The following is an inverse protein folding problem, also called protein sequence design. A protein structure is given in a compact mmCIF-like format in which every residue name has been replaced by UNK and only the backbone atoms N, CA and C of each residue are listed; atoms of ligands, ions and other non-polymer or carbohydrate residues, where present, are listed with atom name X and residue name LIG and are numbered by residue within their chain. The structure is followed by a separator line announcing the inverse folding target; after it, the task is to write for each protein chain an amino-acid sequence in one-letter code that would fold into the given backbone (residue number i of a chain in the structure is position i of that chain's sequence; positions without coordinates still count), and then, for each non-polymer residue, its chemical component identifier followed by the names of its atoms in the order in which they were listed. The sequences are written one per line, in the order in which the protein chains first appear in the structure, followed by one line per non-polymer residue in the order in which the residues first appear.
data_IF_957099438984
#
_entry.id   IF_957099438984
#
_cell.length_a   1.000
_cell.length_b   1.000
_cell.length_c   1.000
_cell.angle_alpha   90.00
_cell.angle_beta   90.00
_cell.angle_gamma   90.00
#
_symmetry.space_group_name_H-M   'P 1'
#
loop_
_entity.id
_entity.type
_entity.pdbx_description
1 polymer ?
#
# COMPACT_ATOMS: atom_id res chain seq x y z
N UNK A 1 -18.91 -8.96 17.59
CA UNK A 1 -18.13 -7.90 17.89
C UNK A 1 -17.00 -8.09 18.69
N UNK A 2 -17.45 -8.50 19.54
CA UNK A 2 -16.06 -8.34 20.57
C UNK A 2 -15.05 -10.04 20.31
N UNK A 3 -15.91 -10.86 19.54
CA UNK A 3 -15.12 -12.24 19.25
C UNK A 3 -13.85 -11.54 18.34
N UNK A 4 -14.13 -10.40 17.89
CA UNK A 4 -12.42 -10.51 16.56
C UNK A 4 -11.43 -9.52 17.55
N UNK A 5 -12.29 -8.69 18.44
CA UNK A 5 -11.28 -7.87 18.91
C UNK A 5 -10.64 -9.22 20.24
N UNK A 6 -11.35 -9.76 20.96
CA UNK A 6 -10.85 -10.85 21.63
C UNK A 6 -9.55 -11.89 20.46
N UNK A 7 -10.01 -12.08 19.33
CA UNK A 7 -9.46 -13.29 18.63
C UNK A 7 -7.64 -11.82 18.33
N UNK A 8 -8.13 -10.74 18.05
CA UNK A 8 -6.99 -9.59 17.76
C UNK A 8 -5.86 -10.10 19.01
N UNK A 9 -6.29 -9.87 20.41
CA UNK A 9 -5.64 -10.01 21.61
C UNK A 9 -4.79 -11.49 21.80
N UNK A 10 -5.60 -12.63 21.33
CA UNK A 10 -4.99 -13.95 21.78
C UNK A 10 -3.93 -14.05 20.81
N UNK A 11 -4.19 -13.26 19.39
CA UNK A 11 -3.19 -13.98 18.34
C UNK A 11 -1.69 -12.87 19.07
N UNK A 12 -1.99 -11.70 19.34
CA UNK A 12 -0.93 -10.63 20.01
C UNK A 12 0.00 -11.50 21.27
N UNK A 13 -0.80 -12.13 21.77
CA UNK A 13 -0.36 -13.02 23.09
C UNK A 13 0.61 -14.21 22.37
N UNK A 14 -0.14 -15.19 21.89
CA UNK A 14 0.66 -15.90 20.94
C UNK A 14 1.92 -15.21 20.26
N UNK A 15 1.64 -14.64 18.83
CA UNK A 15 2.90 -13.83 18.71
C UNK A 15 3.87 -13.15 19.74
N UNK A 16 4.07 -12.74 21.26
CA UNK A 16 5.08 -12.44 22.05
C UNK A 16 5.44 -14.10 22.53
N UNK A 17 4.93 -14.79 22.71
CA UNK A 17 5.33 -15.80 22.75
C UNK A 17 6.06 -16.56 22.17
N UNK A 18 5.95 -16.85 20.86
CA UNK A 18 6.78 -17.21 20.03
C UNK A 18 8.09 -16.06 19.53
N UNK A 19 7.84 -15.08 19.64
CA UNK A 19 9.32 -14.04 19.23
C UNK A 19 9.77 -14.45 20.68
N UNK A 20 9.41 -14.63 22.05
CA UNK A 20 10.14 -14.92 23.04
C UNK A 20 11.15 -16.34 22.91
N UNK A 21 10.49 -17.24 22.20
CA UNK A 21 10.76 -18.67 21.73
C UNK A 21 11.72 -18.32 20.66
N UNK A 22 12.47 -17.44 20.12
CA UNK A 22 12.97 -17.08 19.22
C UNK A 22 11.90 -17.69 17.23
N UNK A 23 11.19 -18.27 17.64
CA UNK A 23 10.31 -18.17 16.41
C UNK A 23 9.99 -17.40 15.26
N UNK A 24 11.05 -16.38 14.77
CA UNK A 24 10.59 -15.34 14.03
C UNK A 24 9.83 -15.14 12.94
N UNK A 25 9.62 -16.74 12.17
CA UNK A 25 8.62 -16.69 11.43
C UNK A 25 7.35 -16.88 11.56
N UNK A 26 6.84 -17.27 12.73
CA UNK A 26 6.14 -17.62 13.35
C UNK A 26 5.21 -16.78 13.73
N UNK A 27 6.04 -15.79 14.38
CA UNK A 27 5.89 -14.68 15.35
C UNK A 27 5.59 -13.47 14.24
N UNK A 28 6.01 -13.69 13.29
CA UNK A 28 5.92 -12.46 11.79
C UNK A 28 4.93 -12.82 11.68
N UNK A 29 4.23 -13.85 11.53
CA UNK A 29 2.78 -13.98 10.69
C UNK A 29 1.44 -14.01 11.68
N UNK A 30 1.82 -14.07 12.82
CA UNK A 30 0.98 -13.96 13.97
C UNK A 30 0.51 -12.33 14.41
N UNK A 31 2.04 -11.26 14.55
CA UNK A 31 1.80 -10.37 14.46
C UNK A 31 0.57 -9.89 13.12
N UNK A 32 0.75 -10.25 12.00
CA UNK A 32 0.47 -9.44 10.95
C UNK A 32 -1.67 -9.78 11.69
N UNK A 33 -1.48 -11.15 11.53
CA UNK A 33 -3.06 -11.85 11.80
C UNK A 33 -3.25 -10.70 12.85
N UNK A 34 -2.62 -10.51 14.44
CA UNK A 34 -3.28 -9.59 15.05
C UNK A 34 -3.41 -8.26 15.19
N UNK A 35 -2.69 -7.39 14.02
CA UNK A 35 -2.89 -6.53 13.10
C UNK A 35 -4.20 -6.45 12.95
N UNK A 36 -4.21 -7.34 11.30
CA UNK A 36 -5.88 -7.47 10.77
C UNK A 36 -6.83 -7.67 11.85
N UNK A 37 -7.01 -8.23 12.69
CA UNK A 37 -8.27 -8.29 13.68
C UNK A 37 -8.24 -7.04 14.13
N UNK A 38 -7.47 -6.30 14.63
CA UNK A 38 -7.53 -4.62 15.22
C UNK A 38 -7.93 -4.10 14.54
N UNK A 39 -7.45 -3.68 12.84
CA UNK A 39 -8.00 -3.25 11.85
C UNK A 39 -9.14 -3.15 11.34
N UNK A 40 -9.49 -4.47 11.77
CA UNK A 40 -11.27 -4.69 11.31
C UNK A 40 -12.43 -4.46 12.30
N UNK A 41 -11.60 -4.31 13.74
CA UNK A 41 -12.20 -4.15 14.98
C UNK A 41 -12.44 -2.43 15.12
N UNK A 42 -11.20 -1.85 14.96
CA UNK A 42 -11.04 -0.32 14.93
C UNK A 42 -12.18 0.64 13.41
N UNK A 43 -12.55 -0.44 12.75
CA UNK A 43 -13.31 -0.07 11.72
C UNK A 43 -14.84 -0.07 11.70
N UNK A 44 -14.99 -1.45 12.03
CA UNK A 44 -16.39 -2.04 12.00
C UNK A 44 -16.66 -1.76 13.84
N UNK A 45 -16.34 -1.49 14.50
CA UNK A 45 -16.61 -1.49 16.04
C UNK A 45 -16.92 0.21 16.22
N UNK A 46 -17.94 -0.24 16.94
CA UNK A 46 -18.91 0.66 18.09
C UNK A 46 -17.97 1.39 18.77
N UNK A 47 -16.70 2.21 18.49
CA UNK A 47 -15.79 2.32 19.96
C UNK A 47 -15.54 3.48 19.92
N UNK A 48 -15.12 4.40 21.19
CA UNK A 48 -14.59 5.93 21.47
C UNK A 48 -13.74 6.15 20.82
N UNK A 49 -13.90 7.37 20.36
CA UNK A 49 -11.91 7.95 19.60
C UNK A 49 -10.57 7.71 20.43
N UNK A 50 -11.07 7.45 22.03
CA UNK A 50 -10.16 7.57 22.93
C UNK A 50 -9.41 5.59 22.51
N UNK A 51 -10.54 5.08 22.55
CA UNK A 51 -10.41 3.33 21.83
C UNK A 51 -9.74 3.37 20.78
N UNK A 52 -10.12 3.88 19.96
CA UNK A 52 -9.49 3.95 18.26
C UNK A 52 -8.06 4.31 18.42
N UNK A 53 -7.96 5.18 18.80
CA UNK A 53 -6.53 5.89 19.24
C UNK A 53 -5.64 4.71 19.83
N UNK A 54 -6.06 3.84 21.08
CA UNK A 54 -4.68 2.88 21.61
C UNK A 54 -4.81 1.83 20.57
N UNK A 55 -5.79 1.13 19.97
CA UNK A 55 -5.90 0.73 19.01
C UNK A 55 -4.99 0.76 17.97
N UNK A 56 -5.08 2.10 17.24
CA UNK A 56 -3.91 2.46 15.97
C UNK A 56 -2.69 2.50 16.66
N UNK A 57 -2.21 3.12 18.17
CA UNK A 57 -1.05 2.94 18.76
C UNK A 57 -0.22 1.06 18.60
N UNK A 58 -1.51 0.46 18.94
CA UNK A 58 -0.87 -1.21 19.29
C UNK A 58 -0.59 -1.24 17.77
N UNK A 59 -1.47 -1.40 16.77
CA UNK A 59 -1.19 -1.42 15.33
C UNK A 59 -0.15 -1.22 14.85
N UNK A 60 0.35 -0.23 15.17
CA UNK A 60 1.86 0.44 15.00
C UNK A 60 2.76 -0.11 15.53
N UNK A 61 2.89 -0.46 16.73
CA UNK A 61 4.11 -1.06 17.47
C UNK A 61 4.05 -2.50 17.03
N UNK A 62 3.42 -3.30 16.88
CA UNK A 62 3.07 -4.83 16.23
C UNK A 62 3.58 -4.82 14.72
N UNK A 63 3.27 -4.28 14.22
CA UNK A 63 3.28 -3.29 12.23
C UNK A 63 5.23 -3.47 12.89
N UNK A 64 5.42 -2.57 13.09
CA UNK A 64 7.24 -2.14 13.57
C UNK A 64 7.87 -3.45 14.05
N UNK A 65 7.68 -4.43 14.73
CA UNK A 65 8.23 -5.36 15.40
C UNK A 65 8.33 -6.79 14.50
N UNK A 66 6.70 -6.73 13.95
CA UNK A 66 6.79 -7.27 12.48
C UNK A 66 7.75 -7.15 11.44
N UNK A 67 7.84 -6.30 11.30
CA UNK A 67 8.90 -5.72 9.87
C UNK A 67 10.21 -5.83 10.37
N UNK A 68 10.54 -5.61 12.06
CA UNK A 68 11.97 -6.20 12.30
C UNK A 68 12.44 -7.68 12.23
N UNK A 69 11.29 -8.50 12.86
CA UNK A 69 11.40 -10.09 12.37
C UNK A 69 12.01 -10.56 10.81
N UNK A 70 10.67 -9.63 10.11
CA UNK A 70 10.84 -10.25 8.81
C UNK A 70 12.42 -9.83 8.01
N UNK A 71 12.57 -8.99 8.73
CA UNK A 71 14.21 -8.23 8.10
C UNK A 71 15.35 -9.45 8.98
N UNK A 72 14.80 -9.84 9.92
CA UNK A 72 15.77 -10.71 10.60
C UNK A 72 15.67 -11.93 10.61
N UNK A 73 14.49 -12.64 9.55
CA UNK A 73 14.10 -13.57 8.53
C UNK A 73 14.75 -13.61 7.44
N UNK A 74 14.76 -12.85 6.44
CA UNK A 74 15.27 -12.02 4.89
C UNK A 74 16.90 -11.87 5.29
N UNK A 75 17.34 -11.40 6.13
CA UNK A 75 18.65 -10.87 6.62
C UNK A 75 19.82 -11.81 7.32
N UNK A 76 19.10 -12.27 7.85
CA UNK A 76 20.14 -12.76 8.96
C UNK A 76 19.88 -12.14 10.38
N UNK A 77 20.32 -13.10 11.50
CA UNK A 77 20.47 -11.74 12.81
C UNK A 77 21.59 -10.51 12.82
N UNK A 78 21.00 -9.21 12.61
CA UNK A 78 21.78 -8.27 12.47
C UNK A 78 22.59 -8.26 13.95
N UNK A 79 24.10 -8.13 14.13
CA UNK A 79 23.84 -7.09 15.26
C UNK A 79 23.82 -6.03 15.03
N UNK A 80 23.70 -5.31 16.22
CA UNK A 80 23.33 -3.92 16.39
C UNK A 80 24.89 -3.32 16.49
N UNK A 81 25.42 -2.60 15.34
CA UNK A 81 26.38 -1.78 15.29
C UNK A 81 25.72 -0.41 15.66
N UNK A 82 25.83 0.34 16.86
CA UNK A 82 26.17 1.54 16.44
C UNK A 82 26.77 2.49 15.77
N UNK A 83 26.52 3.75 15.43
CA UNK A 83 26.42 4.68 14.64
C UNK A 83 28.30 4.88 14.59
N UNK A 84 28.36 4.57 12.78
CA UNK A 84 29.70 5.12 12.47
C UNK A 84 29.23 5.50 11.50
N UNK A 85 29.91 6.72 10.33
CA UNK A 85 29.88 7.42 9.42
C UNK A 85 31.02 6.51 8.02
N UNK A 86 30.65 7.13 7.16
CA UNK A 86 31.62 6.85 6.05
C UNK A 86 31.36 6.09 4.74
N UNK A 87 31.52 6.22 3.39
CA UNK A 87 31.38 5.87 2.20
C UNK A 87 32.12 4.63 1.78
N UNK A 88 31.52 3.50 1.46
CA UNK A 88 32.30 2.93 0.33
C UNK A 88 31.26 2.03 -0.54
N UNK A 89 31.31 2.69 -1.79
CA UNK A 89 31.36 2.05 -2.72
C UNK A 89 30.81 0.69 -3.58
N UNK A 90 30.58 0.59 -4.70
CA UNK A 90 30.12 0.13 -5.64
C UNK A 90 30.72 -1.67 -5.90
N UNK A 91 29.51 -2.58 -5.88
CA UNK A 91 29.97 -3.49 -6.77
C UNK A 91 28.75 -4.50 -7.00
N UNK A 92 28.47 -4.90 -8.68
CA UNK A 92 27.51 -5.38 -9.66
C UNK A 92 27.34 -6.78 -8.74
N UNK A 93 26.02 -7.10 -9.14
CA UNK A 93 25.82 -8.68 -9.54
C UNK A 93 24.55 -8.63 -9.72
N UNK A 94 23.99 -8.58 -11.22
CA UNK A 94 23.83 -8.94 -12.53
C UNK A 94 23.05 -10.52 -12.15
N UNK A 95 22.06 -10.58 -12.78
CA UNK A 95 22.04 -11.79 -13.68
C UNK A 95 20.30 -12.38 -13.00
N UNK A 96 19.10 -11.77 -13.36
CA UNK A 96 18.41 -12.98 -14.18
C UNK A 96 17.08 -12.27 -15.07
N UNK A 97 17.95 -12.67 -16.33
CA UNK A 97 16.90 -12.31 -17.11
C UNK A 97 16.22 -13.52 -17.29
N UNK A 98 14.79 -13.06 -17.77
CA UNK A 98 13.91 -13.74 -18.33
C UNK A 98 13.03 -12.87 -19.58
N UNK A 99 13.95 -13.61 -20.89
CA UNK A 99 13.70 -12.63 -22.16
C UNK A 99 11.44 -12.70 -21.79
N UNK A 100 11.23 -11.57 -22.76
CA UNK A 100 10.23 -12.10 -23.13
C UNK A 100 9.69 -10.76 -24.54
N UNK A 101 10.13 -10.69 -25.72
CA UNK A 101 9.86 -10.60 -26.73
C UNK A 101 10.65 -8.50 -26.75
N UNK A 102 11.77 -8.11 -27.33
CA UNK A 102 11.82 -6.77 -27.84
C UNK A 102 11.25 -6.62 -29.46
N UNK A 103 9.93 -6.40 -29.06
CA UNK A 103 9.40 -5.38 -30.21
C UNK A 103 9.95 -3.84 -30.53
N UNK A 104 10.42 -3.73 -31.37
CA UNK A 104 10.82 -2.58 -32.06
C UNK A 104 11.23 -1.38 -30.81
N UNK A 105 12.38 -0.89 -30.62
CA UNK A 105 12.33 0.20 -29.73
C UNK A 105 12.04 1.86 -30.30
N UNK A 106 11.68 1.99 -31.80
CA UNK A 106 11.20 3.56 -32.31
C UNK A 106 9.87 3.17 -31.81
N UNK A 107 9.15 2.06 -31.71
CA UNK A 107 7.79 2.48 -31.40
C UNK A 107 7.01 2.75 -30.27
N UNK A 108 7.92 1.67 -29.01
CA UNK A 108 7.70 2.32 -28.00
C UNK A 108 7.88 3.54 -27.29
N UNK A 109 9.16 4.14 -28.08
CA UNK A 109 9.58 5.24 -27.67
C UNK A 109 8.56 6.09 -28.11
N UNK A 110 7.85 6.25 -29.49
CA UNK A 110 7.01 6.91 -30.16
C UNK A 110 5.59 7.29 -28.46
N UNK A 111 5.16 6.30 -28.38
CA UNK A 111 4.35 5.54 -27.31
C UNK A 111 4.60 6.37 -25.94
N UNK A 112 5.92 6.04 -25.79
CA UNK A 112 6.43 6.58 -24.48
C UNK A 112 6.07 8.63 -24.39
N UNK A 113 6.26 8.90 -25.61
CA UNK A 113 6.23 10.26 -26.18
C UNK A 113 4.88 10.36 -25.76
N UNK A 114 3.90 10.21 -26.43
CA UNK A 114 2.61 10.13 -26.19
C UNK A 114 1.93 10.19 -24.87
N UNK A 115 2.32 8.94 -24.32
CA UNK A 115 1.71 9.30 -22.86
C UNK A 115 2.71 9.93 -21.32
N UNK A 116 3.78 10.90 -22.46
CA UNK A 116 4.30 11.37 -21.04
C UNK A 116 3.46 13.16 -20.73
N UNK A 117 2.83 13.34 -21.86
CA UNK A 117 1.95 14.59 -22.05
C UNK A 117 0.76 14.40 -21.63
N UNK A 118 0.45 12.77 -20.91
CA UNK A 118 -0.75 12.15 -20.32
C UNK A 118 0.00 11.87 -18.74
N UNK A 119 0.92 12.26 -18.59
CA UNK A 119 1.12 12.11 -17.00
C UNK A 119 1.16 13.61 -16.31
N UNK A 120 0.09 13.15 -15.29
CA UNK A 120 0.06 14.68 -14.63
C UNK A 120 1.03 14.06 -13.18
N UNK A 121 1.72 15.54 -12.97
CA UNK A 121 2.81 15.30 -12.16
C UNK A 121 2.51 15.72 -10.86
N UNK A 122 1.92 16.66 -10.53
CA UNK A 122 1.09 17.42 -9.15
C UNK A 122 -0.43 17.72 -9.15
N UNK A 123 -1.63 17.26 -8.98
CA UNK A 123 -2.22 17.67 -9.19
C UNK A 123 -2.06 18.59 -7.67
N UNK A 124 -2.80 19.78 -7.63
CA UNK A 124 -3.03 20.60 -6.19
C UNK A 124 -4.47 20.54 -5.05
N UNK A 125 -5.03 19.24 -5.61
CA UNK A 125 -6.30 18.94 -4.28
C UNK A 125 -6.30 18.14 -3.80
N UNK A 126 -6.51 18.43 -2.13
CA UNK A 126 -6.50 17.04 -1.17
C UNK A 126 -8.03 16.58 -1.32
N UNK A 127 -8.01 15.50 -0.47
CA UNK A 127 -9.62 14.94 0.43
C UNK A 127 -10.10 16.04 1.09
N UNK A 128 -9.63 17.16 1.15
CA UNK A 128 -10.52 18.19 2.50
C UNK A 128 -11.04 19.24 1.04
N UNK A 129 -10.68 19.38 0.18
CA UNK A 129 -11.11 20.23 -1.19
C UNK A 129 -12.40 19.44 -1.58
N UNK A 130 -12.61 18.42 -1.75
CA UNK A 130 -14.03 17.22 -2.05
C UNK A 130 -14.73 17.91 -0.91
N UNK A 131 -15.91 18.24 -1.20
CA UNK A 131 -17.38 18.40 -0.06
C UNK A 131 -18.26 17.03 -0.70
N UNK A 132 -18.49 16.30 1.13
CA UNK A 132 -19.15 14.95 0.94
C UNK A 132 -18.98 13.86 0.66
N UNK A 133 -19.45 12.93 -0.15
CA UNK A 133 -19.02 11.30 -0.43
C UNK A 133 -18.49 10.71 0.17
N UNK A 134 -18.45 10.73 1.45
CA UNK A 134 -17.59 10.10 3.04
C UNK A 134 -17.22 9.00 2.36
N UNK A 135 -18.69 8.10 2.45
CA UNK A 135 -18.41 6.57 1.50
C UNK A 135 -17.11 6.66 0.94
N UNK A 136 -17.24 7.10 -0.47
CA UNK A 136 -16.31 7.06 -1.55
C UNK A 136 -15.12 7.34 -0.92
N UNK A 137 -14.84 8.36 -0.48
CA UNK A 137 -13.45 9.03 -0.12
C UNK A 137 -12.94 7.80 0.66
N UNK A 138 -13.39 7.35 2.07
CA UNK A 138 -13.11 5.64 2.87
C UNK A 138 -12.93 4.73 2.01
N UNK A 139 -13.87 4.77 0.87
CA UNK A 139 -13.27 3.07 0.16
C UNK A 139 -12.12 3.64 -0.81
N UNK A 140 -11.75 5.04 -1.42
CA UNK A 140 -10.28 4.99 -2.22
C UNK A 140 -9.49 4.74 -1.00
N UNK A 141 -9.61 5.60 -0.36
CA UNK A 141 -8.51 5.35 0.71
C UNK A 141 -8.36 4.07 1.33
N UNK A 142 -8.64 3.22 1.39
CA UNK A 142 -8.81 1.57 1.95
C UNK A 142 -8.10 0.84 0.11
N UNK A 143 -8.76 1.17 -0.57
CA UNK A 143 -8.42 0.63 -1.88
C UNK A 143 -7.15 1.18 -2.52
N UNK A 144 -6.54 2.20 -1.89
CA UNK A 144 -5.05 2.68 -3.06
C UNK A 144 -4.18 2.81 -1.75
N UNK A 145 -4.64 3.92 -0.49
CA UNK A 145 -3.88 4.24 0.12
C UNK A 145 -2.74 3.43 1.20
N UNK A 146 -4.36 2.18 1.52
CA UNK A 146 -3.91 0.93 2.43
C UNK A 146 -3.15 0.04 1.88
N UNK A 147 -3.00 -0.59 0.80
CA UNK A 147 -1.97 -0.96 0.06
C UNK A 147 -0.55 -0.55 -0.30
N UNK A 148 -0.42 0.88 -0.32
CA UNK A 148 1.17 1.73 -0.41
C UNK A 148 1.38 1.77 1.14
N UNK A 149 0.81 2.29 2.01
CA UNK A 149 0.96 2.18 3.37
C UNK A 149 1.62 0.79 4.22
N UNK A 150 0.49 -0.30 4.08
CA UNK A 150 0.85 -1.21 4.22
C UNK A 150 0.75 -2.57 3.34
N UNK A 151 2.16 -2.88 2.73
CA UNK A 151 2.10 -3.61 1.67
C UNK A 151 2.31 -5.40 2.58
N UNK A 152 2.63 -5.15 3.74
CA UNK A 152 2.70 -6.58 4.30
C UNK A 152 1.77 -7.35 4.79
N UNK A 153 0.07 -6.20 4.65
CA UNK A 153 -1.06 -7.05 4.69
C UNK A 153 -1.99 -7.25 3.94
N UNK A 154 -0.89 -7.28 2.46
CA UNK A 154 -1.48 -7.86 0.64
C UNK A 154 -0.87 -9.11 0.38
N UNK A 155 -1.03 -10.04 1.10
CA UNK A 155 -0.31 -10.85 0.60
C UNK A 155 -0.86 -12.16 0.74
N UNK A 156 -0.62 -13.30 -0.69
CA UNK A 156 -1.78 -14.36 -0.69
C UNK A 156 -3.15 -14.19 -1.14
N UNK A 157 -4.33 -14.32 -0.67
CA UNK A 157 -5.57 -14.18 -0.73
C UNK A 157 -6.16 -13.29 -0.95
N UNK A 158 -5.55 -11.93 -0.66
CA UNK A 158 -6.32 -10.51 -0.11
C UNK A 158 -4.70 -9.96 -0.99
N UNK A 159 -5.61 -9.50 -2.39
CA UNK A 159 -5.00 -8.68 -3.35
C UNK A 159 -5.17 -7.52 -3.61
N UNK A 160 -4.58 -6.06 -3.13
CA UNK A 160 -4.99 -5.08 -3.30
C UNK A 160 -6.32 -4.58 -4.75
N UNK A 161 -6.88 -3.55 -4.88
CA UNK A 161 -8.12 -3.31 -5.79
C UNK A 161 -7.39 -3.54 -7.33
N UNK A 162 -7.95 -3.91 -8.20
CA UNK A 162 -7.07 -3.88 -9.19
C UNK A 162 -7.35 -2.61 -10.18
N UNK A 163 -8.58 -2.06 -10.07
CA UNK A 163 -9.55 -1.32 -10.37
C UNK A 163 -10.86 -0.34 -9.73
N UNK A 164 -11.12 0.47 -9.67
CA UNK A 164 -12.01 1.20 -9.38
C UNK A 164 -12.90 2.07 -10.08
N UNK A 165 -15.26 1.98 -10.28
CA UNK A 165 -15.15 2.65 -11.26
C UNK A 165 -15.98 3.55 -10.43
N UNK A 166 -15.81 5.37 -10.52
CA UNK A 166 -16.64 6.30 -10.60
C UNK A 166 -17.95 6.43 -11.18
N UNK A 167 -19.72 5.88 -10.57
CA UNK A 167 -20.41 6.28 -11.96
C UNK A 167 -21.37 7.12 -11.34
N UNK A 168 -22.47 7.77 -11.77
CA UNK A 168 -23.23 8.92 -11.81
C UNK A 168 -23.56 10.10 -12.25
N UNK A 169 -24.20 11.04 -11.88
CA UNK A 169 -24.26 12.24 -12.77
C UNK A 169 -23.14 13.35 -12.62
N UNK A 170 -22.83 13.58 -14.14
CA UNK A 170 -22.29 14.43 -14.77
C UNK A 170 -22.40 15.71 -13.36
N UNK A 171 -20.79 16.62 -12.79
CA UNK A 171 -21.02 17.22 -12.18
C UNK A 171 -20.55 17.05 -10.45
N UNK A 172 -20.65 15.84 -10.61
CA UNK A 172 -21.07 15.33 -8.88
C UNK A 172 -19.06 15.13 -8.65
N UNK A 173 -18.18 15.76 -8.97
CA UNK A 173 -16.58 16.00 -8.55
C UNK A 173 -15.90 14.41 -8.82
N UNK A 174 -16.63 13.54 -9.77
CA UNK A 174 -16.29 11.74 -10.04
C UNK A 174 -14.45 12.50 -10.11
N UNK A 175 -14.71 13.11 -11.17
CA UNK A 175 -12.77 13.55 -12.13
C UNK A 175 -12.23 13.98 -10.55
N UNK A 176 -12.53 15.35 -10.11
CA UNK A 176 -12.07 15.80 -8.88
C UNK A 176 -11.32 15.31 -7.76
N UNK A 177 -12.70 14.16 -7.92
CA UNK A 177 -11.84 13.08 -6.59
C UNK A 177 -10.77 12.41 -6.50
N UNK A 178 -10.36 11.85 -8.11
CA UNK A 178 -9.73 11.31 -9.12
C UNK A 178 -8.46 11.96 -8.89
N UNK A 179 -8.73 13.25 -9.17
CA UNK A 179 -6.86 14.37 -8.96
C UNK A 179 -6.98 13.90 -7.44
N UNK A 180 -7.91 14.37 -6.30
CA UNK A 180 -7.43 14.07 -5.56
C UNK A 180 -6.89 13.18 -4.33
N UNK A 181 -7.24 11.96 -4.82
CA UNK A 181 -6.59 10.59 -4.50
C UNK A 181 -5.45 10.63 -4.92
N UNK A 182 -4.69 11.20 -6.15
CA UNK A 182 -3.40 11.21 -6.65
C UNK A 182 -2.25 12.22 -6.29
N UNK A 183 -3.05 13.08 -5.64
CA UNK A 183 -2.26 14.17 -4.72
C UNK A 183 -1.27 13.48 -3.31
N UNK A 184 -2.49 12.53 -2.98
CA UNK A 184 -2.41 11.86 -1.58
C UNK A 184 -1.69 10.63 -1.52
N UNK A 185 -1.65 9.53 -2.32
CA UNK A 185 -0.84 8.73 -3.18
C UNK A 185 0.74 9.24 -3.62
N UNK A 186 1.13 9.64 -3.98
CA UNK A 186 2.53 10.65 -3.82
C UNK A 186 2.85 9.40 -4.75
N UNK A 187 1.88 8.98 -6.23
CA UNK A 187 2.33 8.27 -6.80
C UNK A 187 2.01 8.66 -8.73
N UNK A 188 2.84 7.82 -9.67
CA UNK A 188 2.60 8.62 -11.12
C UNK A 188 0.84 8.25 -11.27
N UNK A 189 0.42 9.57 -11.67
CA UNK A 189 -0.86 9.55 -11.99
C UNK A 189 -1.18 9.82 -13.62
N UNK A 190 -1.67 9.09 -14.27
CA UNK A 190 -1.93 8.69 -15.76
C UNK A 190 -3.59 9.37 -16.09
N UNK A 191 -3.53 10.68 -16.78
CA UNK A 191 -5.00 10.39 -16.86
C UNK A 191 -5.56 10.66 -18.22
N UNK A 192 -5.73 9.15 -18.98
CA UNK A 192 -6.02 8.63 -20.03
C UNK A 192 -7.23 9.19 -20.70
N UNK A 193 -7.31 10.09 -22.17
CA UNK A 193 -8.95 10.14 -22.49
C UNK A 193 -8.92 9.14 -23.83
N UNK A 194 -10.10 8.86 -24.51
CA UNK A 194 -10.16 7.88 -25.09
C UNK A 194 -9.65 8.32 -26.68
N UNK A 195 -9.66 9.69 -27.18
CA UNK A 195 -8.65 9.82 -28.32
C UNK A 195 -7.08 9.85 -28.01
N UNK A 196 -6.64 9.55 -27.36
CA UNK A 196 -5.21 9.62 -26.46
C UNK A 196 -4.56 7.99 -27.15
N UNK A 197 -5.51 7.03 -26.96
CA UNK A 197 -5.35 5.43 -27.07
C UNK A 197 -5.50 5.47 -28.60
N UNK A 198 -6.10 6.30 -29.42
CA UNK A 198 -6.76 5.85 -30.75
C UNK A 198 -5.37 6.39 -31.60
N UNK A 199 -5.33 5.64 -32.38
CA UNK A 199 -4.01 5.84 -33.68
C UNK A 199 -4.73 5.36 -34.86
N UNK A 200 -3.97 6.14 -35.71
CA UNK A 200 -4.32 6.41 -37.33
C UNK A 200 -3.93 4.62 -37.85
N UNK A 201 -3.15 4.27 -37.17
CA UNK A 201 -2.83 2.18 -37.99
C UNK A 201 -3.05 1.38 -36.90
N UNK A 202 -3.36 0.50 -37.80
CA UNK A 202 -4.39 -0.38 -37.25
C UNK A 202 -3.21 -1.60 -36.56
N UNK A 203 -3.55 -1.64 -35.55
CA UNK A 203 -2.49 -2.88 -34.53
C UNK A 203 -1.50 -2.22 -33.97
#
# INVERSE_FOLDING_TARGET
MFRRHYRGIQCAEKAVEDDNAHNYEAAAKEYLAAVEHFLHAGKYGIMSENTKKTIRAKIESYLKRAEELQNIVKHGPVKKKELADDNRDRRNSKDNKDDDNEISDPERKQLMQKFEGAIITDPKITFDDVVGLEQAKEALKEAIILPVKFPQLFHGKRKPWAGILLYGPPGTGKTYLANAVATECKSTFICVNSSDLLSKWLG
#
